data_IF_998591086393
#
_entry.id   IF_998591086393
#
_cell.length_a   1.000
_cell.length_b   1.000
_cell.length_c   1.000
_cell.angle_alpha   90.00
_cell.angle_beta   90.00
_cell.angle_gamma   90.00
#
_symmetry.space_group_name_H-M   'P 1'
#
loop_
_entity.id
_entity.type
_entity.pdbx_description
1 polymer ?
#
# COMPACT_ATOMS: atom_id res chain seq x y z
N UNK A 1 -8.03 36.96 -17.18
CA UNK A 1 -7.72 36.29 -16.60
C UNK A 1 -6.85 34.69 -16.55
N UNK A 2 -6.09 35.10 -15.06
CA UNK A 2 -4.72 34.90 -15.18
C UNK A 2 -4.83 33.39 -14.20
N UNK A 3 -4.35 32.91 -14.95
CA UNK A 3 -3.83 31.60 -14.08
C UNK A 3 -3.01 30.53 -13.82
N UNK A 4 -2.48 30.54 -12.25
CA UNK A 4 -1.25 30.37 -12.08
C UNK A 4 -1.03 29.06 -11.08
N UNK A 5 -0.03 28.62 -11.60
CA UNK A 5 0.27 26.81 -11.59
C UNK A 5 0.90 26.74 -10.72
N UNK A 6 0.47 25.90 -9.36
CA UNK A 6 1.38 25.98 -7.68
C UNK A 6 2.66 24.80 -8.29
N UNK A 7 1.93 23.74 -8.54
CA UNK A 7 2.96 22.72 -8.75
C UNK A 7 3.03 22.02 -9.80
N UNK A 8 3.90 20.97 -10.58
CA UNK A 8 3.72 20.47 -11.56
C UNK A 8 4.61 18.99 -11.25
N UNK A 9 4.07 18.05 -10.97
CA UNK A 9 4.52 16.86 -11.32
C UNK A 9 4.99 16.36 -12.96
N UNK A 10 6.27 16.81 -13.44
CA UNK A 10 6.64 16.05 -14.65
C UNK A 10 6.83 14.37 -14.78
N UNK A 11 6.72 13.78 -15.83
CA UNK A 11 6.65 12.44 -16.01
C UNK A 11 7.40 12.38 -17.10
N UNK A 12 8.50 11.97 -17.53
CA UNK A 12 9.25 11.60 -18.76
C UNK A 12 9.30 10.42 -18.99
N UNK A 13 9.15 9.75 -20.74
CA UNK A 13 9.81 8.92 -20.66
C UNK A 13 10.87 8.69 -21.53
N UNK A 14 11.89 7.54 -21.36
CA UNK A 14 13.10 7.92 -22.37
C UNK A 14 12.59 7.36 -23.75
N UNK A 15 13.00 7.78 -24.79
CA UNK A 15 13.02 7.59 -26.05
C UNK A 15 13.94 7.80 -26.85
N UNK A 16 14.76 7.18 -27.94
CA UNK A 16 15.63 7.03 -28.83
C UNK A 16 15.44 8.21 -29.76
N UNK A 17 16.76 8.84 -29.80
CA UNK A 17 16.99 10.00 -30.87
C UNK A 17 17.35 9.30 -32.33
N UNK A 18 15.99 9.23 -32.96
CA UNK A 18 16.44 8.26 -34.55
C UNK A 18 15.10 8.64 -35.12
N UNK A 19 15.37 8.48 -36.67
CA UNK A 19 14.49 8.62 -37.69
C UNK A 19 13.29 7.22 -37.46
N UNK A 20 12.44 7.53 -37.02
CA UNK A 20 11.25 6.89 -37.24
C UNK A 20 10.95 5.74 -35.56
N UNK A 21 10.06 4.84 -35.29
CA UNK A 21 9.86 4.34 -34.55
C UNK A 21 10.12 3.00 -34.46
N UNK A 22 10.32 2.23 -35.54
CA UNK A 22 10.36 0.64 -35.49
C UNK A 22 11.44 0.10 -36.45
N UNK A 23 11.93 -0.82 -36.29
CA UNK A 23 12.84 -1.25 -36.68
C UNK A 23 12.59 -1.68 -38.30
N UNK A 24 13.54 -1.53 -39.69
CA UNK A 24 13.04 -1.71 -40.90
C UNK A 24 13.36 -3.02 -41.42
N UNK A 25 14.01 -3.77 -40.33
CA UNK A 25 13.57 -5.63 -40.41
C UNK A 25 12.99 -6.41 -40.12
N UNK A 26 13.05 -5.71 -38.31
CA UNK A 26 12.19 -7.05 -37.31
C UNK A 26 10.74 -6.09 -37.32
N UNK A 27 10.27 -4.85 -37.69
CA UNK A 27 9.10 -4.33 -37.67
C UNK A 27 8.97 -3.94 -35.73
N UNK A 28 9.57 -4.13 -35.00
CA UNK A 28 9.40 -3.91 -33.72
C UNK A 28 9.94 -2.06 -33.40
N UNK A 29 9.32 -2.33 -32.31
CA UNK A 29 9.70 -0.68 -31.67
C UNK A 29 11.16 -0.77 -31.34
N UNK A 30 12.06 0.41 -31.46
CA UNK A 30 12.88 0.78 -31.16
C UNK A 30 13.27 0.91 -29.30
N UNK A 31 11.95 1.07 -28.64
CA UNK A 31 11.69 0.46 -27.46
C UNK A 31 11.59 -1.20 -26.55
N UNK A 32 11.42 -1.73 -27.43
CA UNK A 32 11.00 -3.21 -27.46
C UNK A 32 12.61 -4.10 -28.27
N UNK A 33 12.63 -4.96 -27.51
CA UNK A 33 13.98 -6.03 -27.91
C UNK A 33 13.67 -6.71 -28.97
N UNK A 34 14.63 -7.23 -30.08
CA UNK A 34 14.41 -7.70 -31.89
C UNK A 34 13.86 -9.02 -31.65
N UNK A 35 13.36 -9.85 -31.70
CA UNK A 35 12.82 -11.18 -31.88
C UNK A 35 13.87 -12.22 -31.42
N UNK A 36 14.99 -11.91 -31.79
CA UNK A 36 16.42 -12.55 -30.82
C UNK A 36 16.63 -12.39 -29.67
N UNK A 37 16.24 -10.97 -29.28
CA UNK A 37 16.47 -10.51 -27.57
C UNK A 37 15.58 -10.91 -26.80
N UNK A 38 15.94 -10.94 -25.40
CA UNK A 38 14.61 -11.24 -24.70
C UNK A 38 14.88 -9.69 -24.24
N UNK A 39 15.57 -9.02 -23.63
CA UNK A 39 15.23 -7.42 -22.89
C UNK A 39 15.72 -6.90 -23.67
N UNK A 40 15.73 -5.23 -24.11
CA UNK A 40 15.88 -4.53 -24.62
C UNK A 40 16.77 -3.63 -24.04
N UNK A 41 18.23 -2.60 -24.24
CA UNK A 41 19.18 -2.12 -24.27
C UNK A 41 20.43 -2.72 -24.57
N UNK A 42 21.12 -2.85 -23.96
CA UNK A 42 22.52 -2.85 -23.50
C UNK A 42 22.55 -4.66 -24.53
N UNK A 43 21.99 -5.15 -24.67
CA UNK A 43 21.72 -6.68 -25.20
C UNK A 43 21.04 -6.19 -26.85
N UNK A 44 20.95 -5.30 -26.98
CA UNK A 44 20.03 -5.37 -28.24
C UNK A 44 19.93 -3.49 -28.45
N UNK A 45 21.25 -3.22 -29.03
CA UNK A 45 21.42 -1.83 -29.17
C UNK A 45 20.87 -0.86 -30.61
N UNK A 46 20.76 0.03 -30.59
CA UNK A 46 20.19 0.58 -31.87
C UNK A 46 21.39 1.31 -32.50
N UNK A 47 21.05 0.73 -33.86
CA UNK A 47 22.67 1.78 -34.95
C UNK A 47 21.82 2.55 -36.07
N UNK A 48 21.81 3.58 -36.09
CA UNK A 48 21.72 4.59 -36.97
C UNK A 48 23.02 3.91 -38.35
N UNK A 49 22.92 3.69 -39.52
CA UNK A 49 23.35 3.89 -40.54
C UNK A 49 23.83 5.24 -41.07
N UNK A 50 24.69 5.23 -42.17
CA UNK A 50 25.28 6.48 -42.49
C UNK A 50 23.91 7.42 -43.81
N UNK A 51 23.45 6.05 -44.20
CA UNK A 51 22.46 6.59 -44.71
C UNK A 51 21.11 6.74 -44.31
N UNK A 52 21.32 7.37 -42.63
CA UNK A 52 20.15 7.73 -42.01
C UNK A 52 19.08 6.78 -41.59
N UNK A 53 19.09 5.06 -41.95
CA UNK A 53 17.75 4.47 -41.28
C UNK A 53 18.93 3.58 -40.55
N UNK A 54 17.74 3.58 -39.01
CA UNK A 54 17.81 3.12 -37.96
C UNK A 54 17.88 1.79 -37.92
N UNK A 55 18.13 0.41 -37.64
CA UNK A 55 17.65 -0.84 -37.27
C UNK A 55 18.42 -1.36 -35.82
N UNK A 56 17.70 -2.63 -35.21
CA UNK A 56 18.52 -2.86 -34.28
C UNK A 56 20.15 -3.61 -34.69
N UNK A 57 21.39 -3.52 -33.97
CA UNK A 57 22.13 -4.60 -34.67
C UNK A 57 22.09 -5.44 -34.64
N UNK A 58 21.29 -6.58 -34.32
CA UNK A 58 21.20 -7.99 -34.60
C UNK A 58 20.65 -8.39 -35.60
N UNK A 59 19.67 -7.44 -36.14
CA UNK A 59 18.66 -7.60 -37.54
C UNK A 59 19.62 -7.09 -38.34
N UNK A 60 20.65 -5.90 -38.22
CA UNK A 60 21.33 -5.48 -39.26
C UNK A 60 22.50 -6.00 -39.88
N UNK A 61 23.20 -7.03 -38.53
CA UNK A 61 24.16 -8.00 -38.90
C UNK A 61 23.64 -9.22 -39.23
N UNK A 62 22.47 -9.69 -38.72
CA UNK A 62 22.05 -10.56 -39.52
C UNK A 62 21.15 -10.59 -41.08
N UNK A 63 20.84 -9.35 -41.29
CA UNK A 63 20.39 -9.19 -42.62
C UNK A 63 21.99 -8.90 -43.47
N UNK A 64 22.88 -8.35 -43.53
CA UNK A 64 24.29 -8.48 -44.24
C UNK A 64 24.74 -10.05 -44.06
N UNK A 65 25.02 -10.81 -43.52
CA UNK A 65 25.46 -12.10 -43.33
C UNK A 65 24.74 -12.82 -44.28
N UNK A 66 23.44 -12.55 -44.47
CA UNK A 66 22.46 -13.41 -45.71
C UNK A 66 22.54 -12.95 -47.42
N UNK A 67 23.25 -11.98 -47.27
CA UNK A 67 23.51 -10.98 -48.40
C UNK A 67 24.81 -11.47 -49.05
N UNK A 68 25.06 -12.28 -50.18
CA UNK A 68 25.71 -12.84 -50.95
C UNK A 68 26.33 -11.93 -52.23
N UNK A 69 27.25 -10.35 -51.35
CA UNK A 69 27.52 -9.40 -52.50
C UNK A 69 28.02 -8.51 -51.41
N UNK A 70 28.47 -7.19 -52.28
CA UNK A 70 28.21 -5.81 -51.32
C UNK A 70 27.44 -5.97 -50.00
N UNK A 71 27.33 -5.27 -49.16
CA UNK A 71 26.71 -5.09 -48.03
C UNK A 71 26.10 -4.04 -48.42
N UNK A 72 24.50 -4.06 -48.20
CA UNK A 72 23.93 -2.39 -48.69
C UNK A 72 22.85 -2.24 -47.89
N UNK A 73 22.54 -1.55 -47.59
CA UNK A 73 21.48 -1.10 -46.52
C UNK A 73 19.75 -1.73 -46.93
N UNK A 74 19.44 -2.57 -46.45
CA UNK A 74 18.11 -2.76 -46.77
C UNK A 74 16.89 -2.33 -47.20
N UNK A 75 17.04 -1.04 -46.95
CA UNK A 75 15.91 0.15 -47.02
C UNK A 75 16.21 0.93 -48.42
N UNK A 76 17.45 0.91 -48.61
CA UNK A 76 17.56 2.09 -49.66
C UNK A 76 18.85 1.55 -50.52
N UNK A 77 19.12 0.44 -50.00
CA UNK A 77 20.27 -0.26 -50.99
C UNK A 77 21.49 0.66 -51.19
N UNK A 78 21.97 1.86 -50.17
CA UNK A 78 23.05 2.74 -49.94
C UNK A 78 24.03 1.53 -50.06
N UNK A 79 25.38 1.65 -50.56
CA UNK A 79 26.87 0.62 -49.97
C UNK A 79 26.71 0.91 -48.28
N UNK A 80 26.90 -0.17 -47.69
CA UNK A 80 27.32 -0.40 -46.23
C UNK A 80 28.30 -0.36 -46.03
N UNK A 81 29.09 0.61 -45.21
CA UNK A 81 29.90 0.56 -44.94
C UNK A 81 31.08 -0.04 -43.32
N UNK A 82 31.28 -1.44 -44.01
CA UNK A 82 31.65 -1.99 -42.41
C UNK A 82 32.70 -1.71 -42.10
N UNK A 83 33.06 -1.32 -40.43
CA UNK A 83 33.50 -0.79 -39.92
C UNK A 83 34.30 -2.44 -39.03
N UNK A 84 35.33 -2.72 -39.77
CA UNK A 84 35.98 -3.88 -39.21
C UNK A 84 36.59 -4.44 -37.85
N UNK A 85 36.16 -5.29 -37.48
CA UNK A 85 36.00 -6.14 -35.77
C UNK A 85 37.83 -5.59 -35.72
N UNK A 86 38.26 -4.89 -34.97
CA UNK A 86 39.18 -5.09 -34.10
C UNK A 86 39.39 -5.78 -33.15
N UNK A 87 39.80 -6.95 -32.74
CA UNK A 87 40.35 -7.70 -32.03
C UNK A 87 40.76 -7.37 -30.92
N UNK A 88 39.76 -6.78 -29.67
CA UNK A 88 41.37 -6.49 -28.51
C UNK A 88 40.94 -7.33 -27.07
N UNK A 89 40.98 -8.14 -26.60
CA UNK A 89 40.60 -8.79 -25.44
C UNK A 89 40.45 -7.91 -24.61
N UNK A 90 39.48 -8.09 -23.64
CA UNK A 90 38.73 -7.30 -22.66
C UNK A 90 37.48 -6.56 -23.07
N UNK A 91 36.38 -7.11 -22.54
CA UNK A 91 35.06 -7.09 -22.44
C UNK A 91 35.03 -5.11 -22.54
N UNK A 92 34.81 -4.48 -23.47
CA UNK A 92 33.63 -4.03 -23.98
C UNK A 92 34.25 -3.26 -25.95
N UNK A 93 32.97 -3.78 -26.92
CA UNK A 93 33.40 -3.98 -28.08
C UNK A 93 32.87 -2.19 -28.49
N UNK A 94 33.39 -1.34 -28.92
CA UNK A 94 33.21 -0.30 -29.50
C UNK A 94 33.01 -0.14 -30.80
N UNK A 95 31.82 0.25 -31.00
CA UNK A 95 31.04 0.55 -32.56
C UNK A 95 31.34 1.44 -32.85
N UNK A 96 32.70 2.12 -33.67
CA UNK A 96 32.87 3.61 -34.16
C UNK A 96 31.88 4.35 -34.91
N UNK A 97 30.31 4.24 -35.41
CA UNK A 97 29.32 4.45 -35.50
C UNK A 97 28.28 4.00 -34.74
N UNK A 98 28.10 3.92 -33.56
CA UNK A 98 27.32 3.65 -32.86
C UNK A 98 26.85 5.28 -32.43
N UNK A 99 25.88 6.30 -33.14
CA UNK A 99 25.46 7.83 -32.06
C UNK A 99 25.40 7.09 -30.88
N UNK A 100 25.95 6.76 -29.87
CA UNK A 100 25.33 6.88 -28.22
C UNK A 100 25.71 8.20 -28.32
N UNK A 101 25.05 9.15 -27.72
CA UNK A 101 24.34 10.42 -27.42
C UNK A 101 26.24 11.28 -27.79
N UNK A 102 26.75 11.73 -28.02
CA UNK A 102 28.01 12.14 -28.68
C UNK A 102 28.87 13.72 -27.50
N UNK A 103 27.50 13.89 -26.24
CA UNK A 103 28.39 14.53 -25.44
C UNK A 103 28.71 13.71 -23.76
N UNK A 104 29.93 13.52 -23.88
CA UNK A 104 30.56 12.75 -22.53
C UNK A 104 29.68 13.18 -21.49
N UNK A 105 29.28 12.13 -20.41
CA UNK A 105 28.69 12.68 -19.34
C UNK A 105 29.07 13.81 -18.60
N UNK A 106 30.43 14.51 -18.87
CA UNK A 106 31.11 15.28 -18.02
C UNK A 106 30.44 16.46 -18.62
N UNK A 107 30.18 16.53 -20.02
CA UNK A 107 29.11 18.40 -20.42
C UNK A 107 28.07 19.01 -19.66
N UNK A 108 27.60 17.31 -19.02
CA UNK A 108 26.30 17.78 -18.01
C UNK A 108 26.33 17.76 -16.65
N UNK A 109 27.49 17.42 -16.10
CA UNK A 109 28.32 17.50 -14.46
C UNK A 109 28.79 18.89 -14.29
N UNK A 110 28.08 19.90 -13.90
CA UNK A 110 28.82 20.87 -13.50
C UNK A 110 29.93 20.26 -12.66
N UNK A 111 30.98 21.40 -12.82
CA UNK A 111 32.41 21.60 -12.46
C UNK A 111 32.36 21.41 -10.71
N UNK A 112 33.09 20.78 -10.03
CA UNK A 112 32.60 19.78 -8.43
C UNK A 112 33.22 21.50 -7.75
N UNK A 113 33.46 22.51 -8.11
CA UNK A 113 33.82 23.31 -7.24
C UNK A 113 32.40 24.51 -7.74
N UNK A 114 31.43 24.05 -8.21
CA UNK A 114 30.09 25.10 -8.30
C UNK A 114 28.78 24.17 -7.65
N UNK A 115 29.07 22.95 -6.94
CA UNK A 115 27.76 22.50 -6.31
C UNK A 115 28.40 21.93 -4.78
N UNK A 116 28.79 22.71 -3.96
CA UNK A 116 29.12 22.62 -2.68
C UNK A 116 28.30 22.08 -1.70
N UNK A 117 27.17 21.80 -1.98
CA UNK A 117 25.72 22.02 -1.37
C UNK A 117 25.06 20.25 -1.63
N UNK A 118 25.59 19.80 -2.61
CA UNK A 118 25.07 18.42 -3.17
C UNK A 118 26.15 17.36 -2.93
N UNK A 119 26.98 18.11 -2.61
CA UNK A 119 27.71 16.20 -1.92
C UNK A 119 28.21 16.58 -0.45
N UNK A 120 27.14 17.32 0.58
CA UNK A 120 26.66 16.40 1.60
C UNK A 120 26.85 15.00 1.38
N UNK A 121 27.68 13.80 1.98
CA UNK A 121 27.28 12.73 1.97
C UNK A 121 25.71 12.44 2.84
N UNK A 122 24.53 11.81 2.27
CA UNK A 122 23.33 11.79 2.47
C UNK A 122 24.01 11.27 3.98
N UNK A 123 23.67 12.34 4.88
CA UNK A 123 23.50 11.47 6.80
C UNK A 123 22.37 10.90 6.58
N UNK A 124 21.63 9.72 6.35
CA UNK A 124 20.83 9.42 6.05
C UNK A 124 19.76 9.99 7.89
N UNK A 125 18.78 11.09 7.82
CA UNK A 125 18.37 11.34 8.83
C UNK A 125 18.42 9.79 9.93
N UNK A 126 19.15 9.99 11.06
CA UNK A 126 18.76 9.06 12.27
C UNK A 126 17.14 8.82 12.19
N UNK A 127 16.75 7.55 12.15
CA UNK A 127 15.23 7.22 12.19
C UNK A 127 14.67 7.78 13.31
N UNK A 128 13.92 9.14 13.61
CA UNK A 128 13.42 9.82 14.74
C UNK A 128 12.67 8.90 15.46
N UNK A 129 12.85 7.74 15.56
CA UNK A 129 12.26 6.47 16.30
C UNK A 129 13.62 5.91 16.62
N UNK A 130 14.93 6.58 17.55
CA UNK A 130 15.53 5.26 17.99
C UNK A 130 15.12 3.80 18.18
N UNK A 131 15.98 3.48 17.91
CA UNK A 131 15.48 1.37 18.31
C UNK A 131 14.88 1.27 19.53
N UNK A 132 15.41 2.35 20.95
CA UNK A 132 15.00 2.33 22.20
C UNK A 132 13.39 2.71 22.25
N UNK A 133 13.14 3.92 21.33
CA UNK A 133 11.44 4.43 21.04
C UNK A 133 10.58 3.24 20.48
N UNK A 134 11.08 2.72 19.31
CA UNK A 134 10.25 1.55 18.80
C UNK A 134 10.29 0.37 19.55
N UNK A 135 11.09 0.06 20.45
CA UNK A 135 11.08 -0.85 21.72
C UNK A 135 10.13 -0.60 22.56
N UNK A 136 9.69 0.30 23.34
CA UNK A 136 9.25 0.90 24.08
C UNK A 136 8.06 1.03 23.63
N UNK A 137 7.60 1.45 22.53
CA UNK A 137 6.09 1.60 21.90
C UNK A 137 5.64 0.00 21.45
N UNK A 138 6.82 -1.20 21.04
CA UNK A 138 5.96 -2.75 20.45
C UNK A 138 6.08 -2.81 22.19
N UNK A 139 6.77 -2.75 23.43
CA UNK A 139 6.31 -3.18 24.70
C UNK A 139 4.99 -2.71 25.08
N UNK A 140 4.72 -1.27 24.89
CA UNK A 140 3.69 -0.69 25.64
C UNK A 140 2.41 -1.11 24.70
N UNK A 141 2.38 -1.67 23.48
CA UNK A 141 1.20 -1.97 22.68
C UNK A 141 1.12 -3.30 22.87
N UNK A 142 2.44 -4.26 23.33
CA UNK A 142 2.17 -5.88 23.80
C UNK A 142 1.50 -5.83 25.10
N UNK A 143 1.76 -4.90 26.11
CA UNK A 143 1.30 -4.72 27.60
C UNK A 143 -0.53 -4.14 27.49
N UNK A 144 -0.67 -3.60 26.49
CA UNK A 144 -2.53 -2.78 26.38
C UNK A 144 -3.42 -4.02 25.51
N UNK A 145 -1.99 -5.03 24.51
CA UNK A 145 -2.67 -6.14 24.11
C UNK A 145 -3.40 -7.05 24.93
N UNK A 146 -2.56 -7.26 25.81
CA UNK A 146 -1.90 -8.68 26.59
C UNK A 146 -3.29 -7.78 28.14
N UNK A 147 -3.34 -6.55 28.38
CA UNK A 147 -4.73 -5.90 29.71
C UNK A 147 -6.23 -6.30 29.09
N UNK A 148 -6.00 -5.99 27.37
CA UNK A 148 -7.21 -6.19 27.01
C UNK A 148 -7.93 -7.60 27.04
N UNK A 149 -7.12 -8.35 26.68
CA UNK A 149 -7.10 -10.05 26.50
C UNK A 149 -7.77 -10.48 27.74
N UNK A 150 -6.69 -9.83 28.97
CA UNK A 150 -7.14 -9.97 30.42
C UNK A 150 -8.56 -10.10 30.75
N UNK A 151 -8.39 -8.25 30.68
CA UNK A 151 -10.19 -8.13 31.07
C UNK A 151 -11.24 -9.09 30.22
N UNK A 152 -11.14 -8.81 28.64
CA UNK A 152 -11.81 -9.98 28.19
C UNK A 152 -11.75 -11.51 28.73
N UNK A 153 -10.96 -12.26 29.32
CA UNK A 153 -10.78 -13.21 29.80
C UNK A 153 -11.78 -13.34 31.03
N UNK A 154 -11.56 -12.42 31.73
CA UNK A 154 -12.21 -12.58 33.29
C UNK A 154 -13.74 -12.43 33.02
N UNK A 155 -13.95 -11.14 32.15
CA UNK A 155 -15.48 -10.75 32.23
C UNK A 155 -16.22 -12.00 31.26
N UNK A 156 -15.64 -12.93 30.57
CA UNK A 156 -16.07 -14.00 29.75
C UNK A 156 -15.89 -15.03 30.73
N UNK A 157 -15.58 -15.06 31.38
CA UNK A 157 -15.42 -16.14 32.61
C UNK A 157 -16.68 -16.03 33.86
N UNK A 158 -16.71 -14.86 34.15
CA UNK A 158 -17.64 -14.05 35.19
C UNK A 158 -18.92 -14.13 34.32
N UNK A 159 -19.21 -14.15 33.11
CA UNK A 159 -20.09 -13.77 32.65
C UNK A 159 -20.50 -15.64 32.61
N UNK A 160 -19.97 -16.65 31.98
CA UNK A 160 -19.66 -18.03 31.90
C UNK A 160 -20.47 -18.78 33.47
N UNK A 161 -19.49 -18.64 34.26
CA UNK A 161 -20.09 -18.95 35.30
C UNK A 161 -21.45 -18.37 36.30
N UNK A 162 -21.77 -17.19 35.60
CA UNK A 162 -23.06 -16.78 36.12
C UNK A 162 -24.32 -17.39 35.58
N UNK A 163 -23.85 -17.47 34.44
CA UNK A 163 -25.04 -18.60 33.49
C UNK A 163 -25.08 -19.90 33.89
N UNK A 164 -23.98 -20.33 34.28
CA UNK A 164 -23.71 -21.63 35.14
C UNK A 164 -24.65 -21.87 36.42
N UNK A 165 -24.24 -20.72 37.52
CA UNK A 165 -25.20 -21.02 38.49
C UNK A 165 -26.68 -20.42 38.26
N UNK A 166 -26.84 -19.30 37.09
CA UNK A 166 -28.98 -19.34 36.94
C UNK A 166 -29.39 -20.72 36.28
N UNK A 167 -28.28 -21.41 35.39
CA UNK A 167 -28.90 -22.60 34.75
C UNK A 167 -28.93 -23.35 36.42
N UNK A 168 -28.18 -23.92 37.20
CA UNK A 168 -28.27 -24.44 38.06
C UNK A 168 -29.31 -24.15 38.88
N UNK A 169 -29.85 -23.12 39.62
CA UNK A 169 -30.86 -22.84 40.29
C UNK A 169 -32.02 -23.28 39.38
N UNK A 170 -32.44 -23.23 38.09
CA UNK A 170 -33.54 -23.45 37.12
C UNK A 170 -33.40 -24.73 37.50
N UNK A 171 -32.31 -25.37 36.69
CA UNK A 171 -32.33 -26.68 37.36
C UNK A 171 -32.63 -27.73 38.49
N UNK A 172 -32.43 -26.83 39.37
CA UNK A 172 -33.25 -27.24 41.00
C UNK A 172 -34.30 -27.21 40.83
N UNK A 173 -35.05 -25.85 40.56
CA UNK A 173 -36.07 -25.57 40.31
C UNK A 173 -37.71 -26.59 39.44
N UNK A 174 -37.13 -26.46 38.61
CA UNK A 174 -37.52 -27.65 37.56
C UNK A 174 -37.40 -29.11 38.62
N UNK A 175 -36.55 -29.54 38.91
CA UNK A 175 -36.34 -31.15 39.79
C UNK A 175 -37.02 -30.66 41.17
N UNK A 176 -37.23 -29.48 41.65
CA UNK A 176 -38.09 -29.57 42.73
C UNK A 176 -39.89 -29.32 42.64
N UNK A 177 -39.82 -28.53 41.21
CA UNK A 177 -41.39 -28.80 40.54
C UNK A 177 -41.71 -30.32 39.75
N UNK A 178 -40.42 -31.00 39.50
CA UNK A 178 -40.92 -32.53 39.22
C UNK A 178 -41.09 -33.67 40.08
N UNK A 179 -40.71 -32.99 41.45
CA UNK A 179 -40.74 -33.69 42.78
C UNK A 179 -41.68 -33.27 43.17
N UNK A 180 -42.30 -32.35 43.28
CA UNK A 180 -43.72 -31.70 43.67
C UNK A 180 -44.95 -32.09 42.57
N UNK A 181 -44.94 -32.42 41.46
CA UNK A 181 -45.92 -33.18 40.44
C UNK A 181 -45.32 -34.63 40.87
N UNK A 182 -44.71 -35.36 41.70
CA UNK A 182 -44.67 -36.57 41.97
C UNK A 182 -45.53 -36.85 43.11
N UNK A 183 -46.92 -37.72 42.49
CA UNK A 183 -48.34 -37.16 43.00
C UNK A 183 -48.05 -37.86 44.39
N UNK A 184 -48.69 -36.90 45.19
CA UNK A 184 -48.98 -36.70 46.89
C UNK A 184 -50.41 -37.74 46.45
N UNK A 185 -50.68 -38.90 46.80
CA UNK A 185 -52.21 -39.30 47.11
C UNK A 185 -52.78 -38.55 47.81
N UNK A 186 -53.53 -37.36 47.71
CA UNK A 186 -54.61 -36.74 47.58
C UNK A 186 -55.69 -37.31 47.33
N UNK A 187 -56.65 -37.40 48.76
CA UNK A 187 -58.12 -37.93 48.22
C UNK A 187 -58.87 -36.11 48.15
N UNK A 188 -60.05 -35.96 47.68
CA UNK A 188 -60.90 -35.23 47.44
C UNK A 188 -60.45 -33.50 46.65
N UNK A 189 -61.07 -33.67 45.26
CA UNK A 189 -61.11 -32.82 44.56
C UNK A 189 -62.18 -31.54 44.85
N UNK A 190 -61.64 -30.50 44.71
CA UNK A 190 -62.88 -29.71 43.51
C UNK A 190 -62.60 -28.51 43.07
N UNK A 191 -61.59 -28.80 42.23
CA UNK A 191 -61.29 -26.83 41.40
C UNK A 191 -61.48 -27.27 40.20
N UNK A 192 -62.15 -26.07 39.17
CA UNK A 192 -62.43 -26.14 38.12
C UNK A 192 -61.00 -26.06 36.99
N UNK A 193 -60.76 -27.16 36.84
CA UNK A 193 -59.37 -27.41 35.95
C UNK A 193 -60.07 -27.78 34.82
N UNK A 194 -59.19 -27.66 33.82
CA UNK A 194 -59.50 -28.05 32.16
C UNK A 194 -59.93 -29.43 31.95
N UNK A 195 -60.95 -29.23 31.24
CA UNK A 195 -61.50 -30.97 31.45
C UNK A 195 -61.08 -31.98 31.09
N UNK A 196 -59.95 -32.08 30.37
CA UNK A 196 -58.96 -32.68 30.17
C UNK A 196 -57.16 -32.66 30.28
N UNK A 197 -56.33 -33.30 30.90
CA UNK A 197 -55.22 -33.34 30.84
C UNK A 197 -54.40 -32.55 29.50
N UNK A 198 -54.53 -33.15 28.51
CA UNK A 198 -54.41 -33.22 27.52
C UNK A 198 -54.23 -31.39 27.02
N UNK A 199 -55.85 -30.95 27.42
CA UNK A 199 -56.08 -29.43 27.03
C UNK A 199 -54.92 -28.50 28.09
N UNK A 200 -54.77 -28.58 29.44
CA UNK A 200 -54.15 -28.30 30.04
C UNK A 200 -52.22 -28.70 29.72
N UNK A 201 -52.25 -29.46 29.20
CA UNK A 201 -50.30 -30.03 28.56
C UNK A 201 -50.29 -29.07 27.78
N UNK A 202 -51.42 -28.88 26.34
CA UNK A 202 -51.46 -28.37 25.01
C UNK A 202 -51.07 -26.82 25.36
N UNK A 203 -51.66 -26.38 26.23
CA UNK A 203 -51.73 -25.18 26.94
C UNK A 203 -49.77 -24.52 27.60
N UNK A 204 -49.90 -25.43 27.98
CA UNK A 204 -48.73 -25.63 28.90
C UNK A 204 -47.29 -25.61 27.68
N UNK A 205 -47.41 -26.44 26.81
CA UNK A 205 -46.45 -26.34 25.84
C UNK A 205 -46.43 -25.27 24.58
N UNK A 206 -48.01 -24.69 24.38
CA UNK A 206 -47.80 -23.45 23.87
C UNK A 206 -47.40 -22.02 24.47
N UNK A 207 -47.13 -22.39 25.60
CA UNK A 207 -47.19 -21.28 26.57
C UNK A 207 -45.36 -21.45 26.49
N UNK A 208 -44.59 -22.35 26.48
CA UNK A 208 -43.56 -22.77 26.81
C UNK A 208 -42.82 -22.15 24.78
N UNK A 209 -43.38 -22.83 23.99
CA UNK A 209 -43.25 -22.16 22.77
C UNK A 209 -42.80 -20.67 22.54
N UNK A 210 -43.92 -19.59 23.30
CA UNK A 210 -44.57 -18.41 23.47
C UNK A 210 -43.45 -17.56 23.75
N UNK A 211 -42.61 -18.48 25.06
CA UNK A 211 -41.12 -18.07 26.19
C UNK A 211 -40.24 -17.77 25.34
N UNK A 212 -39.97 -19.14 24.24
CA UNK A 212 -39.07 -19.15 23.70
C UNK A 212 -38.78 -18.73 22.62
N UNK A 213 -40.31 -18.40 21.93
CA UNK A 213 -39.41 -17.25 20.59
C UNK A 213 -39.46 -16.07 21.23
N UNK A 214 -40.18 -15.86 22.55
CA UNK A 214 -40.03 -14.45 22.40
C UNK A 214 -38.50 -14.14 23.41
N UNK A 215 -37.65 -15.16 24.15
CA UNK A 215 -36.39 -15.17 24.17
C UNK A 215 -35.31 -14.74 23.06
N UNK A 216 -36.01 -16.00 22.10
CA UNK A 216 -35.15 -15.47 20.85
C UNK A 216 -34.69 -14.27 20.24
N UNK A 217 -36.36 -13.78 20.26
CA UNK A 217 -36.01 -12.51 19.39
C UNK A 217 -35.31 -11.21 20.27
N UNK A 218 -36.13 -11.83 21.65
CA UNK A 218 -35.07 -10.36 22.32
C UNK A 218 -33.50 -10.80 22.06
N UNK A 219 -33.19 -11.74 22.57
CA UNK A 219 -31.26 -11.84 22.34
C UNK A 219 -31.03 -11.56 20.52
N UNK A 220 -32.02 -11.83 19.71
CA UNK A 220 -31.56 -11.38 18.47
C UNK A 220 -31.33 -9.79 18.69
N UNK A 221 -32.31 -9.22 19.21
CA UNK A 221 -32.21 -7.65 19.54
C UNK A 221 -31.16 -6.59 20.09
N UNK A 222 -31.05 -7.63 21.04
CA UNK A 222 -30.06 -7.50 21.83
C UNK A 222 -28.22 -7.53 21.29
N UNK A 223 -28.77 -9.00 20.40
CA UNK A 223 -27.14 -9.00 19.60
C UNK A 223 -27.20 -7.56 18.40
N UNK A 224 -27.76 -7.15 17.83
CA UNK A 224 -28.10 -6.02 16.64
C UNK A 224 -27.48 -4.42 17.34
N UNK A 225 -28.27 -4.42 18.62
CA UNK A 225 -28.18 -3.42 19.59
C UNK A 225 -26.28 -3.18 19.71
N UNK A 226 -26.19 -4.41 20.13
CA UNK A 226 -24.51 -4.25 20.91
C UNK A 226 -23.86 -4.17 19.64
N UNK A 227 -24.07 -4.94 18.44
CA UNK A 227 -23.23 -4.78 17.25
C UNK A 227 -23.49 -2.96 16.57
N UNK A 228 -24.60 -2.54 16.96
CA UNK A 228 -24.56 -1.19 16.58
C UNK A 228 -23.56 -0.13 17.21
N UNK A 229 -23.32 -0.54 18.40
CA UNK A 229 -23.04 0.31 19.35
C UNK A 229 -21.06 -0.18 19.36
N UNK A 230 -20.81 -1.54 18.95
CA UNK A 230 -19.35 -1.75 18.51
C UNK A 230 -19.10 -1.16 17.40
N UNK A 231 -19.64 -1.19 16.45
CA UNK A 231 -19.74 -0.65 14.87
C UNK A 231 -19.63 1.36 15.19
N UNK A 232 -20.33 2.05 15.89
CA UNK A 232 -20.32 3.18 16.14
C UNK A 232 -19.09 3.54 17.09
N UNK A 233 -18.69 2.97 18.06
CA UNK A 233 -17.38 2.70 18.91
C UNK A 233 -16.20 2.34 17.58
N UNK A 234 -16.20 1.97 16.93
CA UNK A 234 -14.87 1.42 16.11
C UNK A 234 -14.97 2.41 14.77
N UNK A 235 -16.21 2.87 14.70
CA UNK A 235 -15.75 4.06 13.87
C UNK A 235 -15.41 5.73 14.18
N UNK A 236 -15.84 5.56 15.45
CA UNK A 236 -15.46 6.96 16.25
C UNK A 236 -13.81 6.80 16.76
N UNK A 237 -13.19 5.57 17.00
CA UNK A 237 -11.60 5.04 16.98
C UNK A 237 -11.33 5.65 15.62
N UNK A 238 -11.89 5.32 14.80
CA UNK A 238 -10.78 5.43 13.32
C UNK A 238 -10.88 6.92 13.43
N UNK A 239 -12.13 7.35 12.81
CA UNK A 239 -12.22 9.16 12.78
C UNK A 239 -11.10 9.75 14.06
N UNK A 240 -11.08 9.63 15.03
CA UNK A 240 -10.07 10.32 15.74
C UNK A 240 -8.53 9.49 15.43
N UNK A 241 -8.20 8.71 15.48
CA UNK A 241 -6.90 7.86 14.59
C UNK A 241 -6.42 8.94 13.66
N UNK A 242 -7.54 8.81 12.75
CA UNK A 242 -7.44 9.96 11.23
C UNK A 242 -7.01 11.24 11.38
N UNK A 243 -7.67 11.99 12.20
CA UNK A 243 -7.50 13.63 12.76
C UNK A 243 -6.50 13.56 13.35
N UNK A 244 -5.82 12.47 14.30
CA UNK A 244 -4.55 12.70 14.87
C UNK A 244 -3.69 12.57 13.54
N UNK A 245 -3.63 11.75 12.86
CA UNK A 245 -2.33 11.38 11.98
C UNK A 245 -2.61 12.93 10.61
N UNK A 246 -3.90 13.32 10.60
CA UNK A 246 -4.07 14.67 9.94
C UNK A 246 -3.07 15.56 10.73
N UNK A 247 -3.29 16.03 11.63
CA UNK A 247 -2.96 17.13 12.93
C UNK A 247 -1.20 16.56 12.92
N UNK A 248 -0.83 15.56 13.19
CA UNK A 248 0.79 15.18 13.26
C UNK A 248 1.40 15.80 11.79
N UNK A 249 0.82 15.35 10.69
CA UNK A 249 1.25 15.42 8.87
C UNK A 249 1.07 17.13 9.12
N UNK A 250 0.18 17.87 9.69
CA UNK A 250 0.37 19.19 9.95
C UNK A 250 1.32 19.99 10.51
N UNK A 251 1.47 19.14 11.93
CA UNK A 251 2.42 19.64 12.35
C UNK A 251 4.13 19.72 12.29
N UNK A 252 4.30 18.27 11.21
CA UNK A 252 5.28 18.19 10.68
C UNK A 252 5.79 19.55 9.40
N UNK A 253 4.69 19.33 8.29
CA UNK A 253 4.55 20.11 7.62
C UNK A 253 5.58 21.99 8.10
N UNK A 254 4.61 22.26 9.20
CA UNK A 254 5.13 23.64 9.91
C UNK A 254 6.57 23.53 10.39
N UNK A 255 6.70 22.67 10.97
CA UNK A 255 8.56 22.60 11.48
C UNK A 255 9.15 22.27 10.01
N UNK A 256 9.03 21.19 8.90
CA UNK A 256 9.95 22.04 7.70
C UNK A 256 9.64 23.48 7.44
N UNK A 257 8.52 24.14 7.31
CA UNK A 257 8.14 25.34 6.49
C UNK A 257 9.39 26.08 7.86
N UNK A 258 9.52 25.95 9.22
CA UNK A 258 10.44 26.48 9.68
C UNK A 258 11.65 26.39 9.79
N UNK A 259 11.68 25.23 9.44
CA UNK A 259 13.43 24.92 9.29
C UNK A 259 13.80 25.30 8.16
N UNK A 260 12.89 25.74 6.86
CA UNK A 260 13.68 26.22 5.85
C UNK A 260 13.91 27.66 5.62
N UNK A 261 12.83 28.76 6.46
CA UNK A 261 12.64 29.87 7.06
C UNK A 261 14.05 29.97 7.79
N UNK A 262 14.33 29.58 8.68
CA UNK A 262 15.68 29.20 9.42
C UNK A 262 16.70 29.57 8.87
N UNK A 263 16.75 28.38 7.76
CA UNK A 263 18.14 27.94 6.72
C UNK A 263 17.89 29.23 6.12
N UNK A 264 16.88 30.31 5.27
CA UNK A 264 17.39 30.86 4.58
C UNK A 264 17.57 32.22 5.09
N UNK A 265 17.07 32.41 6.40
CA UNK A 265 17.34 33.39 7.07
C UNK A 265 18.88 33.47 7.27
N UNK A 266 19.83 32.43 7.65
CA UNK A 266 20.58 32.34 8.10
C UNK A 266 21.75 32.12 6.78
N UNK A 267 21.76 31.66 5.95
CA UNK A 267 22.38 31.82 4.06
C UNK A 267 22.54 33.11 3.91
N UNK A 268 21.38 34.32 4.18
CA UNK A 268 21.33 35.42 3.82
C UNK A 268 21.89 36.30 4.71
N UNK A 269 22.13 36.10 6.25
CA UNK A 269 22.90 36.93 7.05
C UNK A 269 24.52 36.42 6.86
N UNK A 270 24.83 35.20 6.91
CA UNK A 270 26.02 34.84 6.54
C UNK A 270 26.90 35.57 5.17
N UNK A 271 25.63 35.83 3.59
CA UNK A 271 26.18 36.64 2.69
C UNK A 271 25.86 38.01 2.59
N UNK A 272 25.84 38.43 4.02
CA UNK A 272 25.45 40.23 4.34
C UNK A 272 24.15 41.01 3.85
N UNK A 273 23.42 40.44 3.71
CA UNK A 273 22.06 40.21 3.33
C UNK A 273 20.81 41.14 4.19
N UNK A 274 19.98 41.63 4.29
CA UNK A 274 19.31 42.29 5.15
C UNK A 274 17.63 41.42 4.72
N UNK A 275 17.28 40.30 5.47
CA UNK A 275 16.13 40.16 5.01
C UNK A 275 14.54 41.08 5.56
N UNK A 276 14.26 41.61 4.33
CA UNK A 276 13.55 42.63 4.24
C UNK A 276 11.68 41.77 4.34
N UNK A 277 11.57 40.41 3.43
CA UNK A 277 10.55 40.23 4.62
C UNK A 277 10.44 38.27 3.72
N UNK A 278 9.64 37.53 4.40
CA UNK A 278 9.23 36.00 3.62
C UNK A 278 7.76 36.14 3.47
N UNK A 279 7.57 36.15 2.24
CA UNK A 279 5.85 35.22 1.94
C UNK A 279 5.80 34.01 1.42
N UNK A 280 5.03 33.24 2.18
CA UNK A 280 4.75 32.06 1.95
C UNK A 280 3.87 32.18 -0.06
N UNK A 281 4.50 31.45 -0.77
CA UNK A 281 3.53 31.48 -2.02
C UNK A 281 2.48 30.78 -2.21
N UNK A 282 1.39 31.74 -2.03
CA UNK A 282 0.03 30.68 -1.90
C UNK A 282 -1.08 31.03 -0.86
N UNK A 283 -0.67 31.82 0.04
CA UNK A 283 -1.59 32.53 1.33
C UNK A 283 -2.32 33.30 0.72
#
# INVERSE_FOLDING_TARGET
MDVKIKSVHLVAKWMWDCKGETCGICRQEYEAACPTCRVPGDDCPILTSPCHHTFHLHCITRALEKEEGQPECPTCRAPWQIVAKSSVTGTTTEYKHVHTATRSPSDFIPPATEAPERLQSYVEPKPFISLRRMQVFTVSLGVGAASVALVYFFLSTSIRNRVEEEQFQVDRIVERNRMAMQDRISIVPIFVAPSTYDELYAKMVKKDKEVETQLTQAKSTLHTETMFHVKMWWNRCLHNIQSATDAFAAAQLRHKEAQAEANIKATLQYSGYELVGLSKVGA
#
